data_IF_127534884756
#
_entry.id   IF_127534884756
#
_cell.length_a   1.000
_cell.length_b   1.000
_cell.length_c   1.000
_cell.angle_alpha   90.00
_cell.angle_beta   90.00
_cell.angle_gamma   90.00
#
_symmetry.space_group_name_H-M   'P 1'
#
loop_
_entity.id
_entity.type
_entity.pdbx_description
1 polymer ?
#
# COMPACT_ATOMS: atom_id res chain seq x y z
N UNK A 1 -0.02 -40.99 5.02
CA UNK A 1 -0.69 -39.50 4.62
C UNK A 1 -1.84 -39.40 5.16
N UNK A 2 -1.86 -38.16 5.65
CA UNK A 2 -3.43 -37.93 6.73
C UNK A 2 -4.14 -36.91 5.63
N UNK A 3 -3.86 -36.10 4.79
CA UNK A 3 -4.23 -35.11 3.67
C UNK A 3 -5.83 -35.41 3.30
N UNK A 4 -5.78 -37.08 3.00
CA UNK A 4 -6.99 -37.40 2.49
C UNK A 4 -7.87 -37.81 3.46
N UNK A 5 -7.40 -38.06 4.37
CA UNK A 5 -8.52 -38.57 5.70
C UNK A 5 -8.85 -37.44 6.37
N UNK A 6 -8.23 -36.38 6.94
CA UNK A 6 -9.06 -34.54 7.40
C UNK A 6 -8.80 -33.85 6.98
N UNK A 7 -8.49 -33.47 5.34
CA UNK A 7 -8.14 -32.21 4.60
C UNK A 7 -9.58 -32.60 3.93
N UNK A 8 -9.75 -33.38 3.34
CA UNK A 8 -10.44 -33.47 2.04
C UNK A 8 -11.65 -33.59 2.09
N UNK A 9 -11.96 -33.72 3.43
CA UNK A 9 -13.83 -34.11 3.46
C UNK A 9 -14.58 -32.69 3.81
N UNK A 10 -13.32 -31.94 4.26
CA UNK A 10 -13.97 -30.44 4.69
C UNK A 10 -14.40 -29.58 3.70
N UNK A 11 -15.46 -28.75 3.86
CA UNK A 11 -15.77 -27.62 3.17
C UNK A 11 -14.58 -26.94 2.49
N UNK A 12 -14.34 -26.53 1.28
CA UNK A 12 -13.36 -26.00 0.11
C UNK A 12 -13.24 -24.57 0.76
N UNK A 13 -14.18 -24.04 1.24
CA UNK A 13 -14.00 -22.58 1.74
C UNK A 13 -12.85 -22.65 3.10
N UNK A 14 -12.30 -23.90 3.66
CA UNK A 14 -11.85 -24.17 5.13
C UNK A 14 -10.35 -24.05 4.81
N UNK A 15 -10.19 -23.60 3.43
CA UNK A 15 -8.72 -24.10 2.50
C UNK A 15 -8.22 -22.75 2.00
N UNK A 16 -6.76 -22.67 2.83
CA UNK A 16 -6.12 -21.08 2.90
C UNK A 16 -6.38 -20.33 1.36
N UNK A 17 -6.23 -19.44 1.34
CA UNK A 17 -6.66 -18.64 0.27
C UNK A 17 -8.15 -18.71 -0.81
N UNK A 18 -8.86 -19.68 -0.47
CA UNK A 18 -10.53 -19.73 -1.10
C UNK A 18 -11.08 -18.90 -0.26
N UNK A 19 -11.70 -17.58 -1.07
CA UNK A 19 -12.51 -16.39 -0.32
C UNK A 19 -13.59 -16.67 -0.60
N UNK A 20 -14.68 -16.21 -0.37
CA UNK A 20 -16.02 -16.56 -0.43
C UNK A 20 -16.53 -16.29 -2.00
N UNK A 21 -15.84 -15.39 -2.60
CA UNK A 21 -16.23 -15.30 -3.92
C UNK A 21 -15.81 -16.61 -4.72
N UNK A 22 -14.78 -17.00 -4.35
CA UNK A 22 -14.22 -18.49 -5.40
C UNK A 22 -14.27 -19.74 -4.66
N UNK A 23 -15.13 -19.92 -3.32
CA UNK A 23 -16.47 -21.02 -3.08
C UNK A 23 -17.35 -20.73 -3.99
N UNK A 24 -18.21 -19.57 -4.21
CA UNK A 24 -19.67 -19.62 -4.83
C UNK A 24 -18.64 -20.01 -6.74
N UNK A 25 -17.75 -19.55 -6.61
CA UNK A 25 -17.45 -19.82 -8.30
C UNK A 25 -17.43 -21.61 -7.92
N UNK A 26 -16.52 -22.37 -7.30
CA UNK A 26 -16.08 -23.87 -6.98
C UNK A 26 -17.40 -24.34 -7.03
N UNK A 27 -18.16 -24.00 -6.63
CA UNK A 27 -19.64 -24.69 -6.43
C UNK A 27 -20.61 -25.09 -7.97
N UNK A 28 -19.96 -23.48 -8.26
CA UNK A 28 -21.19 -23.46 -9.56
C UNK A 28 -20.01 -24.58 -10.62
N UNK A 29 -19.04 -24.61 -10.14
CA UNK A 29 -18.85 -26.25 -11.20
C UNK A 29 -18.36 -27.21 -10.38
N UNK A 30 -19.35 -27.49 -9.46
CA UNK A 30 -19.35 -28.78 -8.82
C UNK A 30 -18.47 -29.28 -7.72
N UNK A 31 -17.60 -28.28 -7.12
CA UNK A 31 -16.55 -28.35 -5.75
C UNK A 31 -17.26 -27.74 -5.17
N UNK A 32 -17.65 -28.97 -3.88
CA UNK A 32 -17.96 -28.49 -2.65
C UNK A 32 -16.67 -28.81 -1.59
N UNK A 33 -16.08 -29.71 -1.62
CA UNK A 33 -14.93 -29.89 -0.72
C UNK A 33 -13.31 -29.85 -1.11
N UNK A 34 -12.79 -29.90 -0.25
CA UNK A 34 -11.11 -30.20 -0.32
C UNK A 34 -10.85 -30.95 -1.45
N UNK A 35 -11.50 -32.27 -1.37
CA UNK A 35 -11.26 -33.07 -1.81
C UNK A 35 -11.89 -33.49 -3.22
N UNK A 36 -12.49 -32.79 -3.28
CA UNK A 36 -13.46 -32.28 -5.00
C UNK A 36 -12.42 -31.49 -5.69
N UNK A 37 -12.00 -30.33 -4.97
CA UNK A 37 -10.83 -29.53 -5.79
C UNK A 37 -9.26 -30.34 -5.57
N UNK A 38 -8.87 -30.97 -4.77
CA UNK A 38 -7.86 -32.09 -4.88
C UNK A 38 -8.19 -32.71 -6.34
N UNK A 39 -9.35 -33.26 -6.82
CA UNK A 39 -9.14 -34.33 -7.36
C UNK A 39 -9.96 -33.54 -9.27
N UNK A 40 -10.16 -32.24 -8.79
CA UNK A 40 -10.60 -31.59 -10.02
C UNK A 40 -9.47 -31.47 -11.38
N UNK A 41 -10.27 -31.39 -12.39
CA UNK A 41 -9.38 -31.16 -14.14
C UNK A 41 -8.59 -30.01 -13.70
N UNK A 42 -6.88 -29.80 -14.05
CA UNK A 42 -6.14 -28.82 -13.70
C UNK A 42 -6.81 -27.68 -15.48
N UNK A 43 -7.44 -28.09 -16.40
CA UNK A 43 -7.51 -27.31 -17.55
C UNK A 43 -9.17 -26.32 -17.12
N UNK A 44 -10.23 -27.01 -16.45
CA UNK A 44 -10.93 -26.43 -15.83
C UNK A 44 -10.74 -25.09 -14.72
N UNK A 45 -9.81 -26.01 -13.67
CA UNK A 45 -9.54 -24.99 -12.84
C UNK A 45 -8.97 -23.72 -13.24
N UNK A 46 -7.76 -24.03 -14.20
CA UNK A 46 -6.76 -22.84 -15.19
C UNK A 46 -8.34 -22.12 -15.57
N UNK A 47 -9.05 -22.28 -16.37
CA UNK A 47 -10.43 -21.70 -17.01
C UNK A 47 -11.16 -20.64 -16.31
N UNK A 48 -11.43 -21.13 -14.95
CA UNK A 48 -12.10 -20.46 -14.08
C UNK A 48 -11.05 -19.82 -13.27
N UNK A 49 -9.86 -19.68 -12.68
CA UNK A 49 -9.32 -19.02 -11.66
C UNK A 49 -7.87 -18.61 -12.45
N UNK A 50 -8.06 -18.77 -13.38
CA UNK A 50 -6.23 -18.70 -14.20
C UNK A 50 -5.22 -19.71 -13.65
N UNK A 51 -3.86 -18.27 -12.86
CA UNK A 51 -2.87 -19.44 -12.64
C UNK A 51 -3.63 -19.79 -10.92
N UNK A 52 -4.92 -19.30 -10.21
CA UNK A 52 -4.51 -19.42 -9.04
C UNK A 52 -5.47 -20.63 -8.57
N UNK A 53 -5.82 -21.37 -9.90
CA UNK A 53 -6.48 -22.41 -10.04
C UNK A 53 -5.60 -23.82 -9.98
N UNK A 54 -4.11 -23.54 -10.36
CA UNK A 54 -3.11 -24.78 -9.95
C UNK A 54 -2.43 -24.88 -8.33
N UNK A 55 -2.47 -23.42 -8.07
CA UNK A 55 -2.20 -23.42 -6.73
C UNK A 55 -3.38 -23.68 -5.48
N UNK A 56 -4.41 -23.71 -6.14
CA UNK A 56 -5.71 -24.34 -4.86
C UNK A 56 -5.69 -25.96 -5.20
N UNK A 57 -4.92 -26.08 -6.42
CA UNK A 57 -5.18 -27.67 -6.30
C UNK A 57 -4.12 -28.66 -5.65
N UNK A 58 -2.86 -27.76 -5.85
CA UNK A 58 -1.72 -28.23 -4.86
C UNK A 58 -1.88 -27.89 -3.45
N UNK A 59 -2.85 -26.87 -2.63
CA UNK A 59 -2.92 -27.23 -1.77
C UNK A 59 -4.00 -27.35 -1.18
N UNK A 60 -4.52 -27.92 -1.65
CA UNK A 60 -5.30 -28.94 -1.56
C UNK A 60 -4.96 -30.57 -1.39
N UNK A 61 -4.21 -30.86 -2.35
CA UNK A 61 -2.93 -32.06 -2.07
C UNK A 61 -1.94 -31.71 -1.12
N UNK A 62 -1.97 -30.56 -0.40
CA UNK A 62 -0.78 -30.53 0.70
C UNK A 62 0.56 -30.54 -0.18
N UNK A 63 0.49 -29.78 -1.15
CA UNK A 63 1.65 -29.73 -1.72
C UNK A 63 1.88 -27.82 -1.58
N UNK A 64 2.88 -27.67 -1.28
CA UNK A 64 3.48 -26.34 -1.13
C UNK A 64 4.02 -25.53 -2.59
N UNK A 65 3.09 -24.69 -3.11
CA UNK A 65 3.18 -24.33 -4.29
C UNK A 65 4.68 -23.30 -4.69
N UNK A 66 4.78 -22.89 -2.83
CA UNK A 66 5.62 -21.83 -3.15
C UNK A 66 7.01 -22.23 -1.70
N UNK A 67 7.87 -22.71 -2.08
CA UNK A 67 8.84 -22.89 -0.79
C UNK A 67 8.67 -21.59 -0.12
N UNK A 68 9.21 -21.57 1.07
CA UNK A 68 9.80 -20.52 2.04
C UNK A 68 11.15 -20.32 1.83
N UNK A 69 11.25 -19.48 0.94
CA UNK A 69 12.39 -18.68 0.77
C UNK A 69 12.65 -18.00 1.54
N UNK A 70 13.27 -17.26 2.18
CA UNK A 70 13.97 -16.37 3.13
C UNK A 70 14.47 -15.34 1.53
N UNK A 71 13.91 -15.15 0.64
CA UNK A 71 13.71 -14.15 -0.44
C UNK A 71 13.71 -12.79 1.00
N UNK A 72 14.81 -12.36 0.58
CA UNK A 72 14.93 -10.76 1.15
C UNK A 72 14.29 -10.22 0.51
N UNK A 73 13.01 -10.02 0.95
CA UNK A 73 11.40 -9.44 0.52
C UNK A 73 12.10 -8.07 0.43
N UNK A 74 12.96 -7.21 -0.44
CA UNK A 74 13.22 -6.06 -1.24
C UNK A 74 11.91 -5.34 -1.20
N UNK A 75 11.44 -4.85 0.24
CA UNK A 75 10.19 -3.47 -0.02
C UNK A 75 10.27 -2.62 -1.30
N UNK A 76 9.94 -2.53 -1.88
CA UNK A 76 9.49 -1.86 -2.97
C UNK A 76 8.82 -0.98 -3.47
N UNK A 77 8.05 -1.17 -2.25
CA UNK A 77 7.12 0.17 -2.12
C UNK A 77 7.05 0.88 -0.46
N UNK A 78 6.53 2.30 -0.10
CA UNK A 78 6.29 2.16 1.58
C UNK A 78 5.16 3.45 1.26
N UNK A 79 3.83 2.44 1.46
CA UNK A 79 2.60 3.22 1.82
C UNK A 79 1.99 3.06 2.89
N UNK A 80 1.10 4.01 3.19
CA UNK A 80 0.45 4.57 4.04
C UNK A 80 -1.00 5.26 3.78
N UNK A 81 -2.42 4.60 4.92
CA UNK A 81 -3.74 5.05 4.50
C UNK A 81 -4.38 5.15 5.13
N UNK A 82 -5.24 5.86 5.37
CA UNK A 82 -6.05 6.22 6.50
C UNK A 82 -7.88 6.80 5.89
N UNK A 83 -8.51 5.90 6.45
CA UNK A 83 -10.06 5.82 6.58
C UNK A 83 -10.78 7.24 7.39
N UNK A 84 -11.05 8.42 6.72
CA UNK A 84 -11.13 9.33 7.75
C UNK A 84 -12.37 9.66 8.50
N UNK A 85 -12.06 9.84 9.84
CA UNK A 85 -13.59 9.86 10.36
C UNK A 85 -15.43 10.58 9.87
N UNK A 86 -15.07 11.45 9.24
CA UNK A 86 -15.93 12.19 8.84
C UNK A 86 -15.18 12.28 7.06
N UNK A 87 -16.32 12.04 6.20
CA UNK A 87 -15.94 11.81 4.80
C UNK A 87 -15.93 13.46 4.30
N UNK A 88 -14.32 13.28 3.36
CA UNK A 88 -14.03 15.10 2.94
C UNK A 88 -14.82 15.33 1.53
N UNK A 89 -15.17 16.99 1.34
CA UNK A 89 -15.94 16.79 0.53
C UNK A 89 -15.16 17.98 -0.51
N UNK A 90 -13.91 18.55 -0.04
CA UNK A 90 -13.06 19.50 0.05
C UNK A 90 -11.79 18.80 -0.28
N UNK A 91 -10.28 19.04 -1.37
CA UNK A 91 -9.04 18.76 -1.37
C UNK A 91 -8.40 19.03 0.19
N UNK A 92 -8.82 20.51 0.55
CA UNK A 92 -8.18 21.36 1.27
C UNK A 92 -8.42 20.24 2.79
N UNK A 93 -9.46 20.05 2.68
CA UNK A 93 -10.11 19.41 4.47
C UNK A 93 -9.26 17.77 4.16
N UNK A 94 -8.27 17.44 3.43
CA UNK A 94 -7.22 15.80 3.08
C UNK A 94 -5.89 16.97 3.60
N UNK A 95 -5.98 18.16 3.49
CA UNK A 95 -4.07 18.21 3.34
C UNK A 95 -3.59 17.89 4.22
N UNK A 96 -4.30 18.11 5.71
CA UNK A 96 -3.65 17.23 7.13
C UNK A 96 -3.20 16.15 6.91
N UNK A 97 -4.16 15.56 6.61
CA UNK A 97 -3.90 14.27 6.32
C UNK A 97 -3.07 13.39 5.57
N UNK A 98 -3.13 14.22 4.68
CA UNK A 98 -1.75 14.13 3.42
C UNK A 98 -0.61 13.81 3.92
N UNK A 99 -0.29 15.48 4.63
CA UNK A 99 0.96 15.56 5.40
C UNK A 99 1.23 14.91 6.27
N UNK A 100 0.45 14.07 7.00
CA UNK A 100 0.13 12.85 7.74
C UNK A 100 1.00 11.84 7.69
N UNK A 101 0.45 11.37 6.42
CA UNK A 101 0.74 10.01 5.83
C UNK A 101 1.62 10.50 4.98
N UNK A 102 2.61 11.31 4.30
CA UNK A 102 3.67 11.21 3.74
C UNK A 102 4.31 11.76 5.07
N UNK A 103 4.57 12.15 6.01
CA UNK A 103 5.86 12.06 7.17
C UNK A 103 6.07 11.07 7.60
N UNK A 104 4.66 10.07 7.93
CA UNK A 104 5.07 8.35 7.72
C UNK A 104 5.69 7.73 6.88
N UNK A 105 5.70 7.98 5.37
CA UNK A 105 6.18 7.39 5.11
C UNK A 105 7.80 7.45 4.02
N UNK A 106 7.89 9.32 4.44
CA UNK A 106 9.14 9.57 4.06
C UNK A 106 9.90 8.73 5.02
N UNK A 107 9.28 9.38 6.76
CA UNK A 107 10.30 8.80 7.84
C UNK A 107 10.98 7.64 7.74
N UNK A 108 9.98 6.33 7.42
CA UNK A 108 10.35 4.81 6.64
C UNK A 108 11.08 4.89 5.90
N UNK A 109 10.89 5.66 5.20
CA UNK A 109 12.35 5.30 3.87
C UNK A 109 13.55 5.55 3.97
N UNK A 110 13.43 7.18 5.08
CA UNK A 110 14.80 7.81 5.44
C UNK A 110 15.48 6.83 6.86
N UNK A 111 14.84 5.78 7.08
CA UNK A 111 15.11 4.75 8.15
C UNK A 111 15.83 3.66 7.97
N UNK A 112 15.40 3.48 6.73
CA UNK A 112 16.06 2.20 5.50
C UNK A 112 16.92 2.90 5.27
N UNK A 113 17.36 3.99 4.70
CA UNK A 113 18.17 4.75 3.71
C UNK A 113 18.41 4.71 2.21
N UNK A 114 16.58 4.53 2.15
CA UNK A 114 15.89 4.31 1.04
C UNK A 114 15.76 5.93 0.56
N UNK A 115 15.46 5.90 -0.93
CA UNK A 115 14.92 6.60 -1.68
C UNK A 115 13.35 6.14 -2.67
N UNK A 116 12.65 7.31 -2.86
CA UNK A 116 11.85 6.56 -3.70
C UNK A 116 11.58 7.29 -5.10
N UNK A 117 11.12 6.97 -6.06
CA UNK A 117 11.29 7.50 -7.37
C UNK A 117 9.42 8.11 -8.03
N UNK A 118 8.62 6.91 -7.89
CA UNK A 118 6.91 7.10 -8.10
C UNK A 118 6.48 7.49 -6.87
N UNK A 119 5.16 8.24 -6.59
CA UNK A 119 4.38 8.69 -5.80
C UNK A 119 3.36 8.14 -6.37
N UNK A 120 2.24 7.70 -5.32
CA UNK A 120 1.10 7.28 -6.01
C UNK A 120 0.36 7.91 -5.01
N UNK A 121 -0.95 8.37 -5.18
CA UNK A 121 -1.99 9.10 -4.31
C UNK A 121 -3.20 8.32 -5.08
N UNK A 122 -3.96 7.35 -3.46
CA UNK A 122 -5.30 6.70 -3.77
C UNK A 122 -6.12 7.39 -3.01
N UNK A 123 -7.30 7.35 -3.82
CA UNK A 123 -8.95 7.91 -3.23
C UNK A 123 -9.74 6.27 -3.18
N UNK A 124 -10.72 6.43 -1.95
CA UNK A 124 -11.89 5.76 -1.75
C UNK A 124 -13.20 6.96 -1.82
N UNK A 125 -13.71 6.97 -2.61
CA UNK A 125 -15.23 7.68 -2.14
C UNK A 125 -16.09 7.13 -1.16
N UNK A 126 -17.12 7.49 -0.90
CA UNK A 126 -18.28 7.63 -0.08
C UNK A 126 -19.22 6.22 -0.70
N UNK A 127 -19.13 5.68 -2.12
CA UNK A 127 -19.80 4.62 -3.18
C UNK A 127 -18.95 3.45 -2.59
N UNK A 128 -17.49 3.61 -1.84
CA UNK A 128 -16.41 2.49 -2.31
C UNK A 128 -15.61 2.82 -3.73
N UNK A 129 -15.41 3.41 -4.52
CA UNK A 129 -15.15 3.23 -5.95
C UNK A 129 -13.34 3.90 -5.44
N UNK A 130 -12.77 3.02 -6.11
CA UNK A 130 -11.58 2.97 -5.92
C UNK A 130 -10.53 4.09 -7.24
N UNK A 131 -10.31 5.40 -6.82
CA UNK A 131 -9.25 5.94 -8.01
C UNK A 131 -7.66 5.99 -7.17
N UNK A 132 -6.88 6.03 -8.34
CA UNK A 132 -5.40 6.27 -8.10
C UNK A 132 -4.43 6.86 -9.58
N UNK A 133 -3.57 7.88 -8.83
CA UNK A 133 -2.44 8.50 -9.50
C UNK A 133 -1.28 8.42 -9.33
N UNK A 134 -0.55 8.23 -9.98
CA UNK A 134 1.18 8.39 -10.17
C UNK A 134 1.64 9.44 -11.09
N UNK A 135 3.01 9.47 -10.09
CA UNK A 135 3.84 10.24 -11.35
C UNK A 135 5.22 10.29 -11.05
N UNK A 136 6.14 9.76 -11.96
CA UNK A 136 7.33 9.57 -11.56
C UNK A 136 8.18 10.68 -11.43
N UNK A 137 8.83 10.82 -10.31
CA UNK A 137 9.76 11.96 -9.85
C UNK A 137 11.26 12.14 -10.90
N UNK A 138 11.48 13.46 -10.96
CA UNK A 138 12.58 13.52 -12.16
C UNK A 138 13.99 12.91 -11.32
N UNK A 139 14.11 13.40 -9.94
CA UNK A 139 15.08 12.71 -9.19
C UNK A 139 14.63 11.43 -8.16
N UNK A 140 15.22 10.86 -7.53
CA UNK A 140 14.44 9.86 -6.28
C UNK A 140 14.87 10.89 -4.95
N UNK A 141 13.64 10.91 -4.15
CA UNK A 141 13.62 11.68 -3.21
C UNK A 141 13.12 10.76 -1.73
N UNK A 142 13.39 10.97 -0.65
CA UNK A 142 12.83 10.59 0.48
C UNK A 142 12.29 11.91 1.74
N UNK A 143 12.17 13.17 1.03
CA UNK A 143 12.07 14.57 1.14
C UNK A 143 10.36 14.54 1.85
N UNK A 144 10.20 14.76 2.62
CA UNK A 144 9.19 14.93 3.44
C UNK A 144 8.23 15.86 2.67
N UNK A 145 8.70 16.71 2.23
CA UNK A 145 8.35 18.24 1.52
C UNK A 145 7.95 17.78 -0.04
N UNK A 146 9.23 17.23 -0.94
CA UNK A 146 8.91 17.03 -1.76
C UNK A 146 7.76 15.77 -2.18
N UNK A 147 7.59 14.85 -1.52
CA UNK A 147 6.47 13.90 -0.93
C UNK A 147 5.05 14.44 -1.35
N UNK A 148 5.18 14.87 -0.08
CA UNK A 148 3.63 15.80 -0.11
C UNK A 148 3.30 16.95 -0.91
N UNK A 149 3.99 17.65 -1.60
CA UNK A 149 3.84 18.82 -2.33
C UNK A 149 3.38 17.69 -3.50
N UNK A 150 4.07 16.79 -4.17
CA UNK A 150 3.85 16.19 -4.85
C UNK A 150 2.61 15.13 -5.13
N UNK A 151 2.00 14.36 -4.22
CA UNK A 151 0.63 13.78 -3.62
C UNK A 151 -0.17 14.64 -2.99
N UNK A 152 -0.07 15.68 -2.73
CA UNK A 152 -1.31 16.77 -2.52
C UNK A 152 -1.61 17.06 -3.89
N UNK A 153 -0.69 17.31 -5.26
CA UNK A 153 -0.84 17.91 -6.70
C UNK A 153 -2.07 17.09 -7.76
N UNK A 154 -1.40 15.41 -7.00
CA UNK A 154 -2.25 14.41 -7.76
C UNK A 154 -3.46 14.17 -7.10
N UNK A 155 -3.50 14.53 -5.64
CA UNK A 155 -5.08 14.25 -5.18
C UNK A 155 -5.99 15.39 -5.49
N UNK A 156 -4.96 16.60 -5.54
CA UNK A 156 -6.41 17.81 -6.01
C UNK A 156 -6.80 17.33 -7.48
N UNK A 157 -5.89 17.13 -8.37
CA UNK A 157 -6.10 17.11 -9.97
C UNK A 157 -7.31 15.62 -9.95
N UNK A 158 -6.77 14.78 -8.97
CA UNK A 158 -7.95 13.17 -9.37
C UNK A 158 -9.36 13.31 -8.58
N UNK A 159 -9.39 14.44 -7.57
CA UNK A 159 -10.41 14.32 -6.65
C UNK A 159 -12.01 14.28 -7.21
N UNK A 160 -12.85 13.20 -6.30
CA UNK A 160 -14.05 13.00 -7.35
C UNK A 160 -15.03 14.00 -7.26
N UNK A 161 -16.49 13.92 -7.86
CA UNK A 161 -17.39 14.46 -7.18
C UNK A 161 -18.19 14.55 -6.17
N UNK A 162 -17.64 13.07 -5.58
CA UNK A 162 -18.12 12.94 -4.30
C UNK A 162 -17.10 13.21 -2.91
N UNK A 163 -17.78 13.23 -2.10
CA UNK A 163 -17.41 12.76 -0.50
C UNK A 163 -15.84 11.80 -0.48
N UNK A 164 -14.87 11.66 -0.26
CA UNK A 164 -14.02 11.04 -0.02
C UNK A 164 -13.63 10.35 1.79
N UNK A 165 -13.97 9.25 1.79
CA UNK A 165 -13.76 8.71 2.83
C UNK A 165 -12.41 7.71 3.13
N UNK A 166 -11.35 7.80 1.71
CA UNK A 166 -10.15 7.01 2.20
C UNK A 166 -9.32 7.76 2.04
N UNK A 167 -8.14 8.45 2.44
CA UNK A 167 -7.32 9.10 1.47
C UNK A 167 -5.83 8.45 1.71
N UNK A 168 -5.05 7.56 0.69
CA UNK A 168 -3.69 6.99 0.72
C UNK A 168 -2.56 7.47 -0.11
N UNK A 169 -1.40 7.87 0.50
CA UNK A 169 -0.07 7.65 -0.06
C UNK A 169 0.72 6.42 -0.23
N UNK A 170 1.38 6.20 -1.76
CA UNK A 170 2.60 5.50 -1.63
C UNK A 170 3.94 5.94 -1.90
N UNK A 171 5.23 5.46 -1.97
CA UNK A 171 6.61 5.74 -2.44
C UNK A 171 6.70 4.56 -3.33
N UNK A 172 7.00 4.31 -4.61
CA UNK A 172 7.05 3.50 -4.81
C UNK A 172 8.83 3.23 -6.06
N UNK A 173 9.76 2.27 -6.55
CA UNK A 173 10.41 2.08 -6.83
C UNK A 173 11.73 2.78 -5.79
N UNK A 174 11.31 1.63 -4.79
CA UNK A 174 12.80 2.23 -3.72
C UNK A 174 13.76 1.80 -3.91
N UNK A 175 14.68 2.64 -3.80
CA UNK A 175 16.51 1.74 -4.25
C UNK A 175 17.32 2.82 -2.92
N UNK A 176 18.88 2.41 -2.87
CA UNK A 176 19.54 3.37 -2.32
C UNK A 176 20.04 4.03 -3.44
N UNK A 177 20.24 3.98 -4.42
CA UNK A 177 20.78 4.83 -5.32
C UNK A 177 20.76 6.45 -5.21
N UNK A 178 21.65 7.25 -4.72
CA UNK A 178 21.26 8.35 -4.20
C UNK A 178 21.99 9.29 -5.56
N UNK A 179 21.60 8.61 -6.75
CA UNK A 179 21.73 9.31 -8.08
C UNK A 179 20.93 10.94 -7.92
N UNK A 180 21.35 11.77 -7.18
CA UNK A 180 20.67 13.31 -7.26
C UNK A 180 21.21 13.70 -8.59
N UNK A 181 20.57 13.34 -9.94
CA UNK A 181 20.64 14.52 -10.84
C UNK A 181 20.17 16.03 -10.37
N UNK A 182 21.09 16.60 -10.26
CA UNK A 182 21.15 18.36 -9.78
C UNK A 182 19.86 18.53 -10.42
N UNK A 183 19.04 19.06 -10.94
CA UNK A 183 18.07 20.07 -11.51
C UNK A 183 18.56 21.16 -10.98
N UNK A 184 19.17 21.76 -12.66
CA UNK A 184 19.53 23.25 -12.77
C UNK A 184 18.57 24.25 -11.65
N UNK A 185 17.48 24.18 -11.38
CA UNK A 185 16.00 24.97 -10.87
C UNK A 185 16.23 24.20 -9.56
N UNK A 186 16.69 23.88 -8.65
CA UNK A 186 16.29 23.44 -7.49
C UNK A 186 17.87 23.83 -6.85
N UNK A 187 17.13 24.59 -5.78
CA UNK A 187 18.33 25.00 -4.69
C UNK A 187 18.97 24.09 -3.83
N UNK A 188 20.54 24.02 -3.88
CA UNK A 188 21.11 22.65 -3.62
C UNK A 188 20.98 23.40 -1.37
N UNK A 189 20.91 24.33 -1.23
CA UNK A 189 21.04 25.05 -0.09
C UNK A 189 19.61 24.73 0.65
N UNK A 190 18.73 24.82 -0.35
CA UNK A 190 17.18 24.71 0.48
C UNK A 190 17.46 23.32 0.87
N UNK A 191 17.78 22.47 -0.04
CA UNK A 191 17.40 20.75 -0.36
C UNK A 191 18.37 20.37 1.22
N UNK A 192 19.49 20.99 0.93
CA UNK A 192 20.31 20.51 2.20
C UNK A 192 19.52 20.93 3.82
N UNK A 193 19.13 22.13 3.52
CA UNK A 193 18.53 22.38 5.29
C UNK A 193 17.23 21.41 5.08
N UNK A 194 16.31 21.30 4.42
CA UNK A 194 15.21 20.72 4.41
C UNK A 194 15.74 18.92 5.13
N UNK A 195 16.74 18.62 4.57
CA UNK A 195 16.82 17.04 4.90
C UNK A 195 17.41 17.29 6.21
N UNK A 196 18.08 17.88 6.83
CA UNK A 196 18.85 18.30 7.81
C UNK A 196 17.59 18.34 8.71
N UNK A 197 16.49 19.07 8.57
CA UNK A 197 15.33 19.02 9.36
C UNK A 197 14.68 17.94 9.91
N UNK A 198 14.27 17.35 8.73
CA UNK A 198 13.61 16.14 8.61
C UNK A 198 14.37 15.07 9.30
N UNK A 199 15.50 15.00 9.15
CA UNK A 199 16.47 13.75 9.95
C UNK A 199 16.59 14.10 11.46
N UNK A 200 16.29 15.91 11.90
CA UNK A 200 16.52 16.08 13.41
C UNK A 200 15.10 16.28 13.45
N UNK A 201 14.47 16.01 12.80
CA UNK A 201 12.64 16.14 13.88
C UNK A 201 12.44 13.94 13.71
N UNK A 202 12.92 13.32 12.78
CA UNK A 202 13.10 11.99 12.87
C UNK A 202 13.91 11.43 14.17
N UNK A 203 14.95 12.16 14.58
CA UNK A 203 16.07 11.51 15.79
C UNK A 203 15.31 11.74 16.92
N UNK A 204 14.61 13.21 16.96
CA UNK A 204 13.82 13.47 18.46
C UNK A 204 12.40 12.68 18.30
N UNK A 205 11.59 12.36 17.36
CA UNK A 205 10.63 11.01 17.17
C UNK A 205 11.19 9.65 17.69
N UNK A 206 12.57 9.11 17.37
CA UNK A 206 12.64 8.17 17.86
C UNK A 206 12.99 8.28 19.39
N UNK A 207 13.59 8.67 19.57
CA UNK A 207 13.73 9.21 21.46
C UNK A 207 12.74 9.56 22.34
N UNK A 208 11.75 10.56 21.58
CA UNK A 208 10.81 10.85 22.65
C UNK A 208 9.37 10.56 22.21
N UNK A 209 9.08 9.79 20.93
CA UNK A 209 8.01 9.28 20.52
C UNK A 209 7.18 9.72 19.36
N UNK A 210 6.70 9.86 18.72
CA UNK A 210 6.32 9.72 17.28
C UNK A 210 5.05 11.23 17.57
N UNK A 211 4.78 11.54 18.73
CA UNK A 211 4.02 12.73 18.85
C UNK A 211 5.10 14.04 19.30
N UNK A 212 6.09 13.32 20.01
CA UNK A 212 7.11 14.68 20.58
C UNK A 212 7.28 15.87 19.74
N UNK A 213 7.46 15.54 18.05
CA UNK A 213 7.28 17.14 16.84
C UNK A 213 6.65 16.85 16.38
N UNK A 214 5.75 17.86 15.82
CA UNK A 214 4.13 17.87 15.07
C UNK A 214 4.50 19.03 13.93
N UNK A 215 4.38 18.86 13.20
CA UNK A 215 4.45 20.53 11.74
C UNK A 215 3.19 20.55 12.28
N UNK A 216 3.52 22.40 12.44
CA UNK A 216 2.27 23.41 13.13
C UNK A 216 0.56 23.04 12.02
N UNK A 217 1.14 22.66 11.02
CA UNK A 217 -0.15 22.25 9.94
C UNK A 217 -1.37 21.07 11.14
N UNK A 218 -0.20 19.84 11.66
CA UNK A 218 -1.09 18.70 11.80
C UNK A 218 -1.53 19.24 13.36
N UNK A 219 -0.88 20.44 13.96
CA UNK A 219 -1.81 20.53 15.56
C UNK A 219 -3.20 21.44 15.07
N UNK A 220 -3.55 21.58 14.37
CA UNK A 220 -5.27 22.18 14.25
C UNK A 220 -5.94 21.97 13.22
N UNK A 221 -6.34 20.82 12.83
CA UNK A 221 -7.36 20.02 11.97
C UNK A 221 -8.70 20.53 12.31
N UNK A 222 -9.03 21.40 13.57
CA UNK A 222 -10.49 21.79 13.44
C UNK A 222 -11.11 22.67 14.91
N UNK A 223 -9.90 23.84 14.61
CA UNK A 223 -10.54 25.17 15.76
C UNK A 223 -10.42 26.24 14.17
N UNK A 224 -11.51 26.35 13.91
CA UNK A 224 -12.43 27.42 13.43
C UNK A 224 -13.70 27.07 13.63
N UNK A 225 -14.54 27.51 14.53
CA UNK A 225 -15.82 27.95 14.89
C UNK A 225 -16.03 29.05 14.36
#
# INVERSE_FOLDING_TARGET
DMVPQKLWPLPVGNLFGVGPKSVKRMHEIGIYTIGDLANADADILRGVFGVRGQVFRDYANGIESEPMTRSEVKDNSYGNSVTTPQDLKRPVEADATMLALCESVAGRLRMDGKTARVITVQLVDNAFRRSSHQVTLNSPTNSTDVIYHTARELMRQMWPDRPVRLVGVSAEKTGTDNFEQLDFFTDPAKTDKQEKLDRAADALRARFGEGAILRAKLLHPDEKT
#
